data_IF_491576080139
#
_entry.id   IF_491576080139
#
_cell.length_a   1.000
_cell.length_b   1.000
_cell.length_c   1.000
_cell.angle_alpha   90.00
_cell.angle_beta   90.00
_cell.angle_gamma   90.00
#
_symmetry.space_group_name_H-M   'P 1'
#
loop_
_entity.id
_entity.type
_entity.pdbx_description
1 polymer ?
#
# COMPACT_ATOMS: atom_id res chain seq x y z
N UNK A 1 -14.32 -3.65 -5.17
CA UNK A 1 -13.74 -4.00 -6.90
C UNK A 1 -13.64 -2.53 -7.46
N UNK A 2 -12.65 -2.63 -7.99
CA UNK A 2 -11.65 -1.53 -8.73
C UNK A 2 -12.53 -1.53 -9.86
N UNK A 3 -13.03 -0.83 -10.39
CA UNK A 3 -14.15 -0.61 -11.35
C UNK A 3 -12.82 -0.22 -12.19
N UNK A 4 -12.61 -0.71 -13.77
CA UNK A 4 -11.90 -0.53 -14.62
C UNK A 4 -12.39 0.66 -15.14
N UNK A 5 -13.61 0.57 -15.57
CA UNK A 5 -14.44 2.09 -16.07
C UNK A 5 -14.22 3.45 -15.51
N UNK A 6 -13.64 3.47 -13.76
CA UNK A 6 -13.78 4.71 -13.49
C UNK A 6 -11.92 5.40 -13.18
N UNK A 7 -11.11 4.16 -13.40
CA UNK A 7 -9.89 4.55 -13.90
C UNK A 7 -9.73 4.71 -15.52
N UNK A 8 -10.20 4.61 -16.29
CA UNK A 8 -10.04 4.53 -17.77
C UNK A 8 -10.40 5.95 -17.93
N UNK A 9 -11.53 6.61 -17.35
CA UNK A 9 -12.20 7.79 -16.98
C UNK A 9 -11.17 8.66 -16.98
N UNK A 10 -10.60 9.13 -15.90
CA UNK A 10 -9.82 9.45 -15.12
C UNK A 10 -8.53 10.01 -16.28
N UNK A 11 -8.05 8.22 -16.97
CA UNK A 11 -7.07 9.20 -18.10
C UNK A 11 -7.37 10.02 -18.69
N UNK A 12 -8.44 9.88 -19.29
CA UNK A 12 -8.51 10.67 -20.54
C UNK A 12 -8.55 12.36 -20.29
N UNK A 13 -8.39 12.54 -18.64
CA UNK A 13 -8.51 13.95 -18.55
C UNK A 13 -7.04 14.63 -18.63
N UNK A 14 -6.07 13.73 -19.17
CA UNK A 14 -4.17 14.17 -19.34
C UNK A 14 -4.03 14.23 -20.31
N UNK A 15 -3.26 15.10 -21.41
CA UNK A 15 -2.88 15.34 -22.46
C UNK A 15 -1.70 14.60 -22.31
N UNK A 16 -1.36 14.21 -24.41
CA UNK A 16 -0.33 13.67 -24.78
C UNK A 16 0.75 14.31 -24.50
N UNK A 17 1.42 15.58 -24.04
CA UNK A 17 2.10 16.56 -23.99
C UNK A 17 2.76 15.88 -22.51
N UNK A 18 2.41 15.38 -21.53
CA UNK A 18 2.63 15.16 -19.88
C UNK A 18 3.59 14.20 -20.28
N UNK A 19 3.29 13.82 -21.11
CA UNK A 19 4.14 12.23 -21.25
C UNK A 19 5.95 12.31 -21.82
N UNK A 20 5.77 13.38 -22.34
CA UNK A 20 7.46 13.57 -23.40
C UNK A 20 8.29 14.22 -21.94
N UNK A 21 8.09 14.29 -20.79
CA UNK A 21 9.19 14.74 -19.93
C UNK A 21 10.10 13.68 -19.17
N UNK A 22 9.03 12.82 -18.65
CA UNK A 22 9.45 11.64 -17.80
C UNK A 22 10.83 10.40 -18.65
N UNK A 23 10.39 10.29 -20.16
CA UNK A 23 11.23 9.36 -20.08
C UNK A 23 12.64 9.87 -21.32
N UNK A 24 13.42 11.18 -21.12
CA UNK A 24 14.12 11.51 -20.91
C UNK A 24 15.39 11.38 -19.59
N UNK A 25 15.30 10.98 -19.09
CA UNK A 25 15.45 11.00 -17.67
C UNK A 25 16.16 9.21 -17.07
N UNK A 26 16.58 8.61 -18.17
CA UNK A 26 17.86 7.94 -17.94
C UNK A 26 18.68 8.10 -16.76
N UNK A 27 18.52 7.59 -15.40
CA UNK A 27 19.79 7.59 -14.93
C UNK A 27 19.00 7.62 -13.28
N UNK A 28 18.61 6.83 -12.48
CA UNK A 28 18.20 7.05 -10.94
C UNK A 28 18.47 8.14 -10.28
N UNK A 29 17.35 9.23 -10.54
CA UNK A 29 16.90 10.40 -9.47
C UNK A 29 15.73 9.71 -8.56
N UNK A 30 16.18 9.80 -7.55
CA UNK A 30 14.78 9.47 -6.92
C UNK A 30 13.61 11.12 -7.11
N UNK A 31 12.50 9.75 -7.44
CA UNK A 31 11.75 11.30 -7.34
C UNK A 31 11.07 11.71 -6.18
N UNK A 32 11.83 10.96 -5.34
CA UNK A 32 11.55 12.09 -3.94
C UNK A 32 12.80 12.65 -3.49
N UNK A 33 12.60 13.74 -2.90
CA UNK A 33 13.91 14.09 -2.27
C UNK A 33 13.99 13.58 -0.89
N UNK A 34 15.32 13.08 -0.60
CA UNK A 34 15.56 12.35 0.98
C UNK A 34 15.00 13.21 2.21
N UNK A 35 14.26 12.83 3.45
CA UNK A 35 14.38 13.46 4.09
C UNK A 35 15.46 14.49 4.32
N UNK A 36 15.53 15.33 5.73
CA UNK A 36 16.29 16.10 6.09
C UNK A 36 17.43 16.16 6.83
N UNK A 37 17.40 14.82 7.76
CA UNK A 37 18.04 13.76 9.08
C UNK A 37 17.56 12.55 7.79
N UNK A 38 18.19 12.07 7.02
CA UNK A 38 18.10 11.13 5.84
C UNK A 38 19.22 10.13 6.66
N UNK A 39 18.72 8.91 7.23
CA UNK A 39 19.69 8.10 7.82
C UNK A 39 20.21 7.50 6.39
N UNK A 40 21.71 6.58 6.61
CA UNK A 40 21.63 5.67 5.50
C UNK A 40 20.92 4.60 5.27
N UNK A 41 20.97 3.92 3.98
CA UNK A 41 20.43 2.44 4.87
C UNK A 41 20.54 1.26 3.92
N UNK A 42 20.43 0.13 4.18
CA UNK A 42 20.70 -1.23 3.19
C UNK A 42 19.39 -1.39 2.44
N UNK A 43 19.60 -1.85 1.60
CA UNK A 43 18.29 -3.03 0.60
C UNK A 43 18.73 -3.54 0.18
N UNK A 44 17.49 -4.50 0.02
CA UNK A 44 17.96 -6.35 -0.33
C UNK A 44 16.21 -6.80 -1.37
N UNK A 45 16.32 -7.50 -2.15
CA UNK A 45 15.92 -8.52 -2.55
C UNK A 45 15.58 -9.52 -2.04
N UNK A 46 14.44 -9.85 -1.30
CA UNK A 46 13.71 -11.35 -0.27
C UNK A 46 12.88 -11.79 -0.82
N UNK A 47 13.06 -12.99 -0.27
CA UNK A 47 12.22 -14.22 -1.36
C UNK A 47 11.10 -14.53 0.73
N UNK A 48 10.15 -14.23 0.91
CA UNK A 48 9.74 -14.70 1.98
C UNK A 48 9.17 -16.06 1.75
N UNK A 49 9.09 -17.45 2.53
CA UNK A 49 8.13 -18.47 2.77
C UNK A 49 6.66 -18.13 3.17
N UNK A 50 5.77 -18.85 2.80
CA UNK A 50 4.28 -18.12 2.97
C UNK A 50 3.82 -19.77 2.72
N UNK A 51 2.77 -19.53 3.39
CA UNK A 51 1.38 -21.23 3.18
C UNK A 51 1.83 -21.67 1.48
N UNK A 52 1.35 -20.26 0.77
CA UNK A 52 0.77 -20.63 -0.44
C UNK A 52 2.47 -20.38 -1.38
N UNK A 53 3.24 -20.48 -1.06
CA UNK A 53 4.85 -20.32 -1.61
C UNK A 53 5.82 -19.45 -1.04
N UNK A 54 6.90 -18.78 -2.59
CA UNK A 54 8.01 -17.85 -1.79
C UNK A 54 7.25 -16.48 -2.43
N UNK A 55 6.82 -15.47 -1.46
CA UNK A 55 7.08 -14.39 -1.81
C UNK A 55 8.24 -13.60 -1.74
N UNK A 56 8.62 -12.76 -2.97
CA UNK A 56 9.44 -11.73 -3.68
C UNK A 56 8.84 -10.57 -3.07
N UNK A 57 9.62 -10.24 -2.44
CA UNK A 57 9.78 -8.73 -1.66
C UNK A 57 10.84 -8.11 -1.84
N UNK A 58 10.68 -6.82 -1.43
CA UNK A 58 11.69 -5.49 -1.15
C UNK A 58 11.67 -5.04 0.11
N UNK A 59 13.28 -5.40 0.54
CA UNK A 59 13.46 -4.98 1.95
C UNK A 59 14.77 -3.69 2.11
N UNK A 60 14.13 -2.96 2.58
CA UNK A 60 15.26 -2.07 3.18
C UNK A 60 14.86 -1.14 5.05
N UNK A 61 16.02 -0.77 5.26
CA UNK A 61 16.13 -0.89 6.37
C UNK A 61 17.37 0.56 6.71
N UNK A 62 17.60 1.08 7.82
CA UNK A 62 18.58 1.42 8.30
C UNK A 62 19.87 0.94 8.50
N UNK A 63 21.42 1.18 8.12
CA UNK A 63 22.28 0.48 8.56
C UNK A 63 22.73 0.43 9.50
N UNK A 64 22.46 0.56 10.47
CA UNK A 64 22.66 0.31 11.88
C UNK A 64 21.35 0.55 12.57
N UNK A 65 21.35 -0.24 14.13
CA UNK A 65 20.53 -0.57 14.80
C UNK A 65 19.12 -1.10 14.73
N UNK A 66 18.04 -1.56 15.31
CA UNK A 66 16.95 -1.77 14.73
C UNK A 66 15.74 -0.82 15.29
N UNK A 67 14.60 -1.13 14.69
CA UNK A 67 13.52 0.27 14.19
C UNK A 67 12.20 -0.37 13.74
N UNK A 68 11.71 0.32 14.07
CA UNK A 68 10.04 0.04 13.90
C UNK A 68 10.04 -0.23 12.57
N UNK A 69 9.27 -1.21 12.11
CA UNK A 69 8.75 -2.06 10.69
C UNK A 69 7.47 -1.63 10.01
N UNK A 70 7.79 -1.42 9.11
CA UNK A 70 6.35 -0.99 8.05
C UNK A 70 6.07 -2.23 6.89
N UNK A 71 4.88 -2.36 7.10
CA UNK A 71 4.48 -3.40 5.96
C UNK A 71 3.61 -2.70 4.90
N UNK A 72 4.15 -2.63 3.46
CA UNK A 72 3.65 -2.13 2.79
C UNK A 72 2.98 -2.98 1.15
N UNK A 73 1.91 -2.37 1.46
CA UNK A 73 0.82 -2.80 0.45
C UNK A 73 0.37 -1.99 -1.20
N UNK A 74 1.39 -2.43 -2.61
CA UNK A 74 1.35 -1.57 -3.32
C UNK A 74 -0.22 -1.80 -3.61
N UNK A 75 -0.27 -0.46 -5.04
CA UNK A 75 -1.32 -0.68 -6.05
C UNK A 75 -1.62 -1.67 -6.86
N UNK A 76 -2.50 -2.02 -7.85
CA UNK A 76 -2.57 -2.74 -8.44
C UNK A 76 -1.56 -3.24 -9.69
N UNK A 77 -0.95 -2.20 -9.62
CA UNK A 77 0.23 -2.33 -10.62
C UNK A 77 1.43 -3.30 -9.67
N UNK A 78 1.50 -3.51 -8.48
CA UNK A 78 2.22 -4.31 -8.00
C UNK A 78 3.76 -3.59 -7.53
N UNK A 79 4.48 -4.39 -7.30
CA UNK A 79 6.25 -3.99 -6.49
C UNK A 79 6.76 -3.66 -8.12
N UNK A 80 6.75 -2.34 -7.70
CA UNK A 80 8.06 -1.59 -9.04
C UNK A 80 8.45 -0.81 -8.09
N UNK A 81 9.67 -0.37 -9.72
CA UNK A 81 11.45 1.05 -8.60
C UNK A 81 10.20 2.03 -8.16
N UNK A 82 8.61 2.35 -8.13
CA UNK A 82 8.21 3.85 -7.51
C UNK A 82 7.90 3.02 -5.65
N UNK A 83 7.45 2.10 -5.65
CA UNK A 83 7.19 1.41 -4.13
C UNK A 83 8.44 1.40 -3.80
N UNK A 84 9.40 0.59 -4.41
CA UNK A 84 11.05 0.63 -3.89
C UNK A 84 11.37 2.03 -3.67
N UNK A 85 11.42 3.19 -4.17
CA UNK A 85 11.75 4.53 -3.76
C UNK A 85 10.66 4.87 -2.42
N UNK A 86 9.27 5.07 -2.43
CA UNK A 86 8.94 4.83 -1.49
C UNK A 86 9.13 4.61 -0.06
N UNK A 87 9.63 2.98 -0.49
CA UNK A 87 9.62 2.14 0.74
C UNK A 87 11.56 2.44 1.58
N UNK A 88 12.48 3.18 0.23
CA UNK A 88 13.79 3.73 0.62
C UNK A 88 13.29 5.15 1.39
N UNK A 89 12.54 5.71 0.74
CA UNK A 89 11.91 7.05 1.72
C UNK A 89 11.69 6.70 3.33
N UNK A 90 11.16 5.96 3.45
CA UNK A 90 10.44 5.48 4.45
C UNK A 90 11.71 4.59 5.74
N UNK A 91 12.19 4.04 4.69
CA UNK A 91 13.66 4.03 5.72
C UNK A 91 14.41 4.89 6.07
N UNK A 92 14.89 5.75 5.35
CA UNK A 92 15.12 6.65 5.44
C UNK A 92 15.16 7.84 6.20
N UNK A 93 13.27 7.63 6.82
CA UNK A 93 13.48 8.27 7.96
C UNK A 93 13.09 7.21 9.39
N UNK A 94 14.03 6.33 9.15
CA UNK A 94 14.08 5.52 10.57
C UNK A 94 13.46 4.11 10.38
N UNK A 95 12.53 3.86 9.66
CA UNK A 95 12.07 2.66 9.45
C UNK A 95 12.41 1.28 9.02
N UNK A 96 12.57 0.17 9.10
CA UNK A 96 12.72 -1.16 8.51
C UNK A 96 11.49 -1.72 7.85
N UNK A 97 11.34 -1.44 6.81
CA UNK A 97 10.06 -1.23 5.33
C UNK A 97 10.25 -2.61 4.24
N UNK A 98 9.20 -3.11 4.69
CA UNK A 98 8.94 -4.51 3.91
C UNK A 98 7.99 -3.76 2.62
N UNK A 99 8.18 -4.22 1.66
CA UNK A 99 7.54 -4.15 0.38
C UNK A 99 7.10 -5.16 -1.07
N UNK A 100 6.01 -5.84 -0.74
CA UNK A 100 5.70 -6.92 -1.11
C UNK A 100 4.84 -6.99 -2.63
N UNK A 101 5.77 -8.17 -3.01
CA UNK A 101 5.01 -8.50 -4.34
C UNK A 101 3.46 -9.02 -4.06
N UNK A 102 2.19 -8.63 -3.98
CA UNK A 102 0.66 -9.20 -3.37
C UNK A 102 0.47 -10.28 -4.34
N UNK A 103 0.89 -9.96 -5.78
CA UNK A 103 0.49 -11.56 -6.41
C UNK A 103 1.70 -12.64 -6.95
N UNK A 104 2.85 -12.70 -5.63
CA UNK A 104 3.60 -13.86 -5.62
C UNK A 104 2.98 -15.43 -6.38
N UNK A 105 1.78 -15.10 -6.35
CA UNK A 105 1.19 -16.65 -6.42
C UNK A 105 0.61 -17.09 -7.76
N UNK A 106 1.05 -16.07 -8.63
CA UNK A 106 0.63 -15.91 -9.89
C UNK A 106 2.01 -14.95 -10.91
N UNK A 107 2.39 -14.68 -10.15
CA UNK A 107 4.05 -13.87 -10.64
C UNK A 107 4.30 -13.17 -10.05
N UNK A 108 6.31 -13.42 -10.60
CA UNK A 108 7.12 -12.41 -9.88
C UNK A 108 7.24 -11.42 -10.45
N UNK A 109 7.52 -10.23 -9.61
CA UNK A 109 7.64 -8.91 -9.76
C UNK A 109 8.75 -8.52 -10.57
N UNK A 110 8.59 -7.70 -11.72
CA UNK A 110 7.33 -6.72 -12.14
C UNK A 110 6.51 -7.38 -12.30
N UNK A 111 5.31 -7.07 -12.03
CA UNK A 111 4.24 -7.68 -12.25
C UNK A 111 3.26 -6.86 -13.30
N UNK A 112 3.89 -5.40 -13.31
CA UNK A 112 2.91 -4.55 -14.48
C UNK A 112 4.48 -4.21 -15.38
N UNK A 113 4.51 -5.10 -16.56
CA UNK A 113 6.15 -5.01 -17.52
C UNK A 113 6.04 -3.17 -17.80
N UNK A 114 4.66 -2.29 -18.00
CA UNK A 114 5.21 -1.44 -18.31
C UNK A 114 4.77 -0.16 -17.44
N UNK A 115 5.01 -0.65 -15.95
CA UNK A 115 4.59 -0.08 -14.61
C UNK A 115 2.71 0.52 -15.05
N UNK A 116 2.82 1.64 -14.80
CA UNK A 116 1.37 2.50 -14.46
C UNK A 116 0.43 2.13 -16.13
N UNK A 117 1.00 2.04 -17.23
CA UNK A 117 1.31 2.22 -18.62
C UNK A 117 0.55 1.33 -19.17
N UNK A 118 1.00 -0.05 -17.72
CA UNK A 118 0.12 -1.66 -18.43
C UNK A 118 -1.15 -1.14 -18.39
N UNK A 119 -1.71 -2.05 -19.43
CA UNK A 119 -3.29 -1.83 -19.76
C UNK A 119 -4.05 -2.72 -18.32
N UNK A 120 -5.07 -1.99 -18.18
CA UNK A 120 -5.77 -2.84 -16.74
C UNK A 120 -6.23 -3.71 -17.16
N UNK A 121 -6.60 -4.61 -18.38
CA UNK A 121 -7.12 -6.02 -18.42
C UNK A 121 -6.01 -6.77 -18.06
N UNK A 122 -4.57 -6.28 -17.98
CA UNK A 122 -3.79 -6.94 -17.64
C UNK A 122 -3.52 -7.68 -16.29
N UNK A 123 -3.44 -6.39 -15.48
CA UNK A 123 -3.13 -6.21 -13.75
C UNK A 123 -4.82 -6.79 -13.41
N UNK A 124 -5.86 -6.74 -13.87
CA UNK A 124 -7.26 -7.20 -13.40
C UNK A 124 -7.09 -8.60 -12.68
N UNK A 125 -6.98 -9.62 -13.96
CA UNK A 125 -7.11 -11.09 -13.25
C UNK A 125 -5.58 -11.42 -11.89
N UNK A 126 -4.77 -10.48 -11.54
CA UNK A 126 -4.01 -10.72 -10.73
C UNK A 126 -4.52 -10.14 -9.60
N UNK A 127 -5.52 -8.84 -9.54
CA UNK A 127 -5.62 -8.43 -8.85
C UNK A 127 -7.21 -9.34 -8.04
N UNK A 128 -7.95 -9.63 -8.76
CA UNK A 128 -9.11 -10.44 -8.52
C UNK A 128 -8.54 -11.66 -7.96
N UNK A 129 -7.09 -12.29 -8.21
CA UNK A 129 -6.70 -13.59 -7.17
C UNK A 129 -6.72 -13.31 -5.89
N UNK A 130 -6.72 -12.47 -5.37
CA UNK A 130 -6.38 -12.06 -3.99
C UNK A 130 -7.63 -11.63 -3.23
N UNK A 131 -8.07 -12.45 -1.88
CA UNK A 131 -8.83 -12.24 -1.57
C UNK A 131 -8.67 -12.35 0.00
N UNK A 132 -9.27 -12.46 1.28
CA UNK A 132 -9.44 -12.11 2.19
C UNK A 132 -8.29 -13.47 3.50
N UNK A 133 -8.60 -14.10 2.56
CA UNK A 133 -8.18 -15.19 3.57
C UNK A 133 -6.37 -15.37 2.94
N UNK A 134 -6.30 -15.38 1.95
CA UNK A 134 -5.01 -14.80 1.34
C UNK A 134 -4.24 -13.67 1.56
N UNK A 135 -4.64 -13.24 1.54
CA UNK A 135 -3.96 -11.45 2.68
C UNK A 135 -3.87 -11.92 3.96
N UNK A 136 -4.94 -12.38 4.76
CA UNK A 136 -4.64 -12.73 6.26
C UNK A 136 -3.41 -13.65 6.34
N UNK A 137 -3.34 -14.98 5.28
CA UNK A 137 -2.15 -15.63 5.52
C UNK A 137 -0.92 -15.03 5.02
N UNK A 138 -0.95 -13.84 4.32
CA UNK A 138 0.40 -13.25 3.88
C UNK A 138 0.83 -12.16 5.05
N UNK A 139 -0.15 -11.35 5.60
CA UNK A 139 -0.23 -10.44 6.43
C UNK A 139 0.63 -11.40 7.75
N UNK A 140 0.46 -13.00 8.07
CA UNK A 140 0.48 -13.54 8.79
C UNK A 140 2.40 -13.48 8.88
N UNK A 141 2.37 -14.07 7.45
CA UNK A 141 3.65 -14.72 6.94
C UNK A 141 4.93 -13.38 7.14
N UNK A 142 4.55 -12.37 6.16
CA UNK A 142 5.40 -11.11 6.38
C UNK A 142 5.64 -10.24 7.43
N UNK A 143 4.84 -10.65 8.09
CA UNK A 143 4.65 -10.19 9.87
C UNK A 143 5.75 -11.17 10.60
N UNK A 144 5.50 -11.98 10.79
CA UNK A 144 6.69 -13.27 11.38
C UNK A 144 7.75 -12.84 10.62
N UNK A 145 8.44 -12.96 9.15
CA UNK A 145 9.18 -12.39 8.60
C UNK A 145 10.41 -11.36 9.19
N UNK A 146 9.46 -10.06 9.04
CA UNK A 146 10.09 -9.17 9.59
C UNK A 146 10.23 -9.38 10.73
N UNK A 147 9.93 -10.36 11.98
CA UNK A 147 9.92 -10.04 13.29
C UNK A 147 11.35 -11.23 13.16
N UNK A 148 12.01 -11.48 12.29
CA UNK A 148 13.43 -12.36 11.92
C UNK A 148 14.47 -11.56 11.62
N UNK A 149 14.17 -10.52 11.48
CA UNK A 149 14.82 -9.01 11.21
C UNK A 149 15.84 -8.91 12.05
N UNK A 150 17.26 -8.69 12.16
CA UNK A 150 17.78 -8.27 13.08
C UNK A 150 17.77 -6.59 13.06
N UNK A 151 17.15 -5.67 12.08
CA UNK A 151 17.15 -4.70 11.62
C UNK A 151 15.72 -3.93 12.18
N UNK A 152 14.93 -4.96 12.44
CA UNK A 152 13.38 -4.99 13.20
C UNK A 152 13.42 -4.92 14.90
N UNK A 153 13.37 -3.95 15.24
CA UNK A 153 12.65 -3.97 16.95
C UNK A 153 11.70 -4.33 17.14
N UNK A 154 11.68 -5.74 17.66
CA UNK A 154 10.18 -6.63 17.64
C UNK A 154 9.72 -5.97 19.00
N UNK A 155 10.09 -5.01 19.76
CA UNK A 155 9.13 -4.36 21.59
C UNK A 155 8.41 -3.06 20.44
N UNK A 156 8.65 -2.63 19.56
CA UNK A 156 7.77 -1.90 19.22
C UNK A 156 6.95 -2.16 18.18
N UNK A 157 5.27 -2.15 18.05
CA UNK A 157 4.57 -2.23 16.77
C UNK A 157 4.81 -1.94 15.60
N UNK A 158 4.20 -2.82 14.49
CA UNK A 158 4.77 -2.51 13.57
C UNK A 158 3.33 -1.80 12.65
N UNK A 159 3.97 -0.44 11.58
CA UNK A 159 2.59 0.69 10.62
C UNK A 159 2.34 -0.29 9.68
N UNK A 160 1.42 -0.43 9.37
CA UNK A 160 1.24 -0.77 7.62
C UNK A 160 0.27 0.03 6.60
N UNK A 161 0.97 0.12 5.54
CA UNK A 161 0.53 1.03 4.62
C UNK A 161 0.14 0.35 3.22
N UNK A 162 -1.15 1.13 2.59
CA UNK A 162 -1.60 -0.01 1.72
C UNK A 162 -2.06 1.49 0.65
N UNK A 163 -2.20 1.49 -0.64
CA UNK A 163 -2.36 2.08 -1.53
C UNK A 163 -3.34 1.54 -2.76
N UNK A 164 -4.69 1.97 -3.50
CA UNK A 164 -5.67 1.58 -4.26
C UNK A 164 -6.16 0.25 -3.97
N UNK A 165 -5.53 -0.87 -4.26
CA UNK A 165 -5.84 -2.32 -4.16
C UNK A 165 -5.72 -2.80 -2.55
N UNK A 166 -4.35 -2.01 -2.14
CA UNK A 166 -3.38 -2.27 -0.96
C UNK A 166 -4.31 -1.55 0.56
N UNK A 167 -4.95 -0.79 -0.07
CA UNK A 167 -5.80 -0.04 1.48
C UNK A 167 -6.98 -1.07 1.75
N UNK A 168 -7.52 -1.80 1.34
CA UNK A 168 -8.54 -2.89 2.00
C UNK A 168 -7.95 -3.97 2.79
N UNK A 169 -6.43 -4.28 2.25
CA UNK A 169 -5.37 -5.65 2.95
C UNK A 169 -4.66 -4.67 3.84
N UNK A 170 -4.79 -3.62 4.39
CA UNK A 170 -4.30 -3.06 5.29
C UNK A 170 -5.32 -3.05 7.06
N UNK A 171 -6.51 -2.82 6.22
CA UNK A 171 -7.32 -3.42 6.87
C UNK A 171 -7.62 -4.97 7.82
N UNK A 172 -7.36 -5.98 6.75
CA UNK A 172 -7.50 -7.28 6.83
C UNK A 172 -5.98 -7.47 7.79
N UNK A 173 -4.92 -6.81 6.82
CA UNK A 173 -3.55 -7.32 8.31
C UNK A 173 -3.84 -6.76 9.60
N UNK A 174 -4.03 -5.39 9.53
CA UNK A 174 -4.46 -5.32 11.35
C UNK A 174 -5.65 -6.02 12.34
N UNK A 175 -6.85 -6.24 11.42
CA UNK A 175 -7.46 -7.34 12.20
C UNK A 175 -6.72 -8.98 11.87
N UNK A 176 -6.55 -9.34 11.16
CA UNK A 176 -5.90 -10.84 11.40
C UNK A 176 -4.19 -10.38 12.58
N UNK A 177 -3.60 -9.60 12.54
CA UNK A 177 -2.59 -9.75 13.46
C UNK A 177 -2.45 -8.47 14.69
N UNK A 178 -3.53 -8.04 15.44
CA UNK A 178 -3.93 -6.79 16.22
C UNK A 178 -2.86 -6.67 17.22
N UNK A 179 -2.14 -7.86 17.65
CA UNK A 179 -1.19 -7.37 18.84
C UNK A 179 0.21 -7.05 18.36
N UNK A 180 0.93 -7.04 16.80
CA UNK A 180 1.44 -6.59 16.18
C UNK A 180 1.44 -5.24 15.33
N UNK A 181 0.08 -5.20 15.10
CA UNK A 181 -0.01 -3.60 14.05
C UNK A 181 -0.35 -2.71 14.76
N UNK A 182 0.35 -1.40 15.02
CA UNK A 182 0.26 -0.42 15.67
C UNK A 182 -0.40 1.04 15.15
N UNK A 183 -0.44 0.98 13.75
CA UNK A 183 -0.75 1.95 13.19
C UNK A 183 -1.44 1.40 11.62
N UNK A 184 -2.72 1.65 10.78
CA UNK A 184 -3.00 1.62 9.56
C UNK A 184 -2.49 2.79 9.02
N UNK A 185 -2.42 2.77 7.65
CA UNK A 185 -2.94 4.25 6.60
C UNK A 185 -3.56 3.43 5.59
N UNK A 186 -4.71 3.80 4.79
CA UNK A 186 -5.26 3.11 3.48
C UNK A 186 -5.03 4.75 2.61
N UNK A 187 -4.00 4.55 1.76
CA UNK A 187 -3.91 5.97 0.84
C UNK A 187 -4.96 5.64 -0.41
N UNK A 188 -6.15 6.60 -0.87
CA UNK A 188 -7.07 5.91 -1.90
C UNK A 188 -7.66 4.45 -1.82
N UNK A 189 -7.83 3.93 -0.77
CA UNK A 189 -8.00 2.79 -1.29
C UNK A 189 -9.74 2.35 -1.21
N UNK A 190 -9.94 1.52 -2.37
CA UNK A 190 -11.06 1.12 -3.28
C UNK A 190 -11.77 0.29 -1.97
N UNK A 191 -13.49 -0.04 -2.43
CA UNK A 191 -13.87 -0.71 -1.54
C UNK A 191 -13.29 -1.32 -0.42
N UNK A 192 -13.38 -0.25 0.42
CA UNK A 192 -13.62 -0.40 1.91
C UNK A 192 -14.66 -0.48 2.95
N UNK A 193 -15.85 0.26 2.23
CA UNK A 193 -17.09 -0.25 2.60
C UNK A 193 -17.89 -0.99 1.36
N UNK A 194 -18.39 -2.09 1.68
CA UNK A 194 -19.27 -2.93 0.55
C UNK A 194 -20.35 -3.93 1.10
N UNK A 195 -21.49 -4.26 0.50
CA UNK A 195 -22.26 -4.98 1.13
C UNK A 195 -22.13 -6.46 1.28
N UNK A 196 -20.69 -6.92 0.97
CA UNK A 196 -20.22 -8.10 0.76
C UNK A 196 -19.90 -8.51 2.52
N UNK A 197 -19.97 -9.73 2.72
CA UNK A 197 -20.06 -10.04 4.37
C UNK A 197 -18.49 -10.14 5.26
N UNK A 198 -17.24 -10.01 4.15
CA UNK A 198 -16.29 -9.53 4.01
C UNK A 198 -15.53 -8.33 4.49
N UNK A 199 -16.72 -7.39 3.97
CA UNK A 199 -16.50 -6.19 3.60
C UNK A 199 -15.16 -5.57 4.71
N UNK A 200 -14.00 -4.78 4.60
CA UNK A 200 -12.96 -4.10 5.51
C UNK A 200 -13.83 -3.09 6.42
N UNK A 201 -14.37 -2.42 6.58
CA UNK A 201 -15.47 -1.69 7.50
C UNK A 201 -15.75 -2.75 8.73
N UNK A 202 -16.50 -3.85 8.64
CA UNK A 202 -16.81 -5.08 9.54
C UNK A 202 -15.33 -5.31 10.29
N UNK A 203 -14.14 -5.69 9.98
CA UNK A 203 -13.32 -6.11 10.57
C UNK A 203 -12.77 -4.83 11.80
N UNK A 204 -12.82 -3.48 11.35
CA UNK A 204 -12.50 -2.65 12.94
C UNK A 204 -12.85 -3.11 13.78
N UNK A 205 -13.51 -3.96 14.77
CA UNK A 205 -13.54 -4.42 16.27
C UNK A 205 -12.60 -5.32 16.51
N UNK A 206 -12.04 -5.87 15.44
CA UNK A 206 -10.85 -6.90 15.78
C UNK A 206 -9.29 -5.90 15.31
N UNK A 207 -9.58 -4.97 15.25
CA UNK A 207 -8.45 -4.21 15.18
C UNK A 207 -8.09 -3.85 17.13
N UNK A 208 -6.47 -3.58 17.14
CA UNK A 208 -6.04 -2.11 18.29
C UNK A 208 -5.36 -1.47 17.74
N UNK A 209 -5.68 -0.76 16.40
CA UNK A 209 -4.58 0.30 16.01
C UNK A 209 -5.33 1.48 15.72
N UNK A 210 -5.00 2.39 15.86
CA UNK A 210 -5.50 3.89 15.16
C UNK A 210 -4.82 4.28 13.32
N UNK A 211 -5.77 4.54 12.77
CA UNK A 211 -5.56 4.33 11.25
C UNK A 211 -5.65 5.89 10.82
N UNK A 212 -5.28 6.25 9.53
CA UNK A 212 -5.42 7.45 8.91
C UNK A 212 -5.83 6.78 7.44
N UNK A 213 -6.92 7.21 7.08
CA UNK A 213 -7.55 6.64 5.59
C UNK A 213 -7.66 7.85 4.89
N UNK A 214 -7.08 8.05 3.85
CA UNK A 214 -7.43 9.17 2.74
C UNK A 214 -7.88 8.93 1.90
N UNK A 215 -8.92 9.40 1.54
CA UNK A 215 -10.05 8.84 0.34
C UNK A 215 -9.90 10.33 -1.14
N UNK A 216 -9.36 9.89 -1.88
CA UNK A 216 -9.55 10.62 -3.52
C UNK A 216 -11.11 10.97 -3.56
N UNK A 217 -10.91 12.33 -3.67
CA UNK A 217 -12.05 13.17 -4.07
C UNK A 217 -13.12 12.57 -5.00
N UNK A 218 -12.46 11.76 -6.12
CA UNK A 218 -13.43 10.82 -7.14
C UNK A 218 -13.85 10.00 -6.33
N UNK A 219 -13.43 9.24 -5.26
CA UNK A 219 -13.86 7.81 -4.83
C UNK A 219 -15.04 8.32 -4.14
N UNK A 220 -14.70 9.40 -3.16
CA UNK A 220 -15.61 10.00 -2.36
C UNK A 220 -17.60 10.76 -3.08
N UNK A 221 -16.88 10.92 -4.18
CA UNK A 221 -18.35 11.07 -5.41
C UNK A 221 -19.03 10.00 -5.16
N UNK A 222 -17.91 8.93 -6.07
CA UNK A 222 -19.00 7.50 -6.08
C UNK A 222 -19.60 6.82 -4.89
N UNK A 223 -18.75 7.08 -3.54
CA UNK A 223 -19.61 6.57 -2.75
C UNK A 223 -19.34 7.35 -1.50
N UNK A 224 -19.95 8.33 -1.39
CA UNK A 224 -20.21 9.37 -0.66
C UNK A 224 -20.57 9.23 1.52
N UNK A 225 -21.06 8.21 1.33
CA UNK A 225 -21.44 7.74 2.86
C UNK A 225 -20.65 6.86 2.97
N UNK A 226 -19.23 6.24 2.45
CA UNK A 226 -18.20 5.82 2.91
C UNK A 226 -17.63 6.00 3.91
N UNK A 227 -16.98 7.37 4.09
CA UNK A 227 -16.48 7.74 5.20
C UNK A 227 -16.98 8.20 6.47
N UNK A 228 -18.39 8.20 6.23
CA UNK A 228 -19.32 8.43 7.57
C UNK A 228 -19.88 6.81 7.99
N UNK A 229 -19.83 5.50 7.34
CA UNK A 229 -20.02 4.01 7.66
C UNK A 229 -18.62 3.99 8.65
N UNK A 230 -16.93 4.37 7.83
CA UNK A 230 -16.03 4.34 8.52
C UNK A 230 -15.77 5.13 9.86
N UNK A 231 -16.07 6.30 9.72
CA UNK A 231 -16.12 7.43 10.83
C UNK A 231 -17.10 6.39 11.88
N UNK A 232 -17.59 5.95 11.48
CA UNK A 232 -19.37 5.25 12.93
C UNK A 232 -18.37 4.12 13.05
N UNK A 233 -17.99 2.88 12.51
CA UNK A 233 -17.48 1.77 12.40
C UNK A 233 -16.26 2.39 13.55
N UNK A 234 -15.05 3.03 13.47
CA UNK A 234 -14.13 3.07 14.35
C UNK A 234 -14.61 3.91 15.55
N UNK A 235 -15.42 4.49 15.48
CA UNK A 235 -16.01 5.17 16.86
C UNK A 235 -16.54 4.13 17.87
N UNK A 236 -17.46 3.57 17.25
CA UNK A 236 -18.14 2.07 18.02
C UNK A 236 -17.24 1.18 18.60
N UNK A 237 -16.15 1.17 17.70
CA UNK A 237 -14.59 0.39 18.53
C UNK A 237 -13.87 1.09 18.90
N UNK A 238 -13.80 2.20 19.29
CA UNK A 238 -13.37 3.33 20.23
C UNK A 238 -12.02 3.45 19.70
N UNK A 239 -11.66 3.02 18.92
CA UNK A 239 -10.37 3.25 17.49
C UNK A 239 -10.26 4.58 17.07
N UNK A 240 -9.29 5.28 17.30
CA UNK A 240 -8.81 6.62 16.78
C UNK A 240 -8.49 6.09 15.26
N UNK A 241 -9.39 7.45 14.55
CA UNK A 241 -9.12 7.13 13.14
C UNK A 241 -9.19 9.10 12.40
N UNK A 242 -8.33 9.35 11.59
CA UNK A 242 -8.24 10.26 11.02
C UNK A 242 -8.85 9.63 9.33
N UNK A 243 -10.18 10.61 9.10
CA UNK A 243 -10.70 10.02 7.66
C UNK A 243 -11.40 11.27 7.23
N UNK A 244 -10.30 11.47 6.41
CA UNK A 244 -10.19 12.89 5.43
C UNK A 244 -10.55 12.86 3.47
N UNK A 245 -10.93 13.27 3.40
CA UNK A 245 -11.24 13.84 1.26
C UNK A 245 -10.17 14.51 1.07
N UNK A 246 -9.22 13.96 0.14
CA UNK A 246 -8.46 15.17 -0.29
C UNK A 246 -8.48 14.98 -1.80
N UNK A 247 -8.11 16.50 -1.99
CA UNK A 247 -8.48 17.34 -3.49
C UNK A 247 -7.53 16.73 -4.61
N UNK A 248 -7.65 15.12 -4.53
CA UNK A 248 -6.62 14.67 -5.26
C UNK A 248 -7.50 13.49 -6.06
N UNK A 249 -7.17 12.77 -7.25
CA UNK A 249 -7.59 11.86 -8.15
C UNK A 249 -7.09 10.37 -7.26
N UNK A 250 -7.64 9.39 -7.49
CA UNK A 250 -7.73 8.36 -7.49
C UNK A 250 -6.53 7.68 -8.07
N UNK A 251 -5.15 7.46 -6.67
CA UNK A 251 -3.54 7.03 -7.43
C UNK A 251 -3.01 7.59 -6.82
N UNK A 252 -3.20 8.98 -6.67
CA UNK A 252 -2.17 10.86 -6.07
C UNK A 252 -1.19 10.48 -5.88
N UNK A 253 -0.99 9.36 -5.12
CA UNK A 253 0.63 9.12 -4.10
C UNK A 253 1.80 8.58 -4.46
N UNK A 254 1.23 7.36 -5.73
CA UNK A 254 2.87 7.12 -6.14
C UNK A 254 3.11 7.75 -7.52
N UNK A 255 4.42 8.78 -7.40
CA UNK A 255 4.93 9.50 -8.42
C UNK A 255 4.86 8.83 -9.90
N UNK A 256 4.82 7.46 -10.10
CA UNK A 256 4.91 7.10 -11.43
C UNK A 256 3.21 7.01 -11.91
N UNK A 257 2.34 7.88 -11.53
CA UNK A 257 0.60 7.74 -12.22
C UNK A 257 0.88 9.11 -12.63
N UNK A 258 -0.20 8.87 -13.49
CA UNK A 258 -0.85 10.40 -14.52
C UNK A 258 -1.10 11.28 -13.50
N UNK A 259 -1.93 10.80 -12.39
CA UNK A 259 -2.78 11.56 -11.49
C UNK A 259 -1.90 11.99 -10.22
N UNK A 260 -0.52 11.63 -10.16
CA UNK A 260 0.40 12.16 -9.00
C UNK A 260 0.14 13.25 -8.41
N UNK A 261 -0.04 14.07 -7.29
CA UNK A 261 -0.39 15.07 -7.16
C UNK A 261 1.12 15.20 -5.56
N UNK A 262 1.65 16.08 -5.59
CA UNK A 262 2.67 16.32 -4.75
C UNK A 262 2.32 16.87 -3.30
N UNK A 263 0.94 18.20 -3.72
CA UNK A 263 0.46 18.85 -2.48
C UNK A 263 -0.60 18.32 -1.75
#
# INVERSE_FOLDING_TARGET
MCEADSFEKDLLKYSRRDLGLLAALGVGASLFPAPADAVEVQESDVLISTPDGKCDAYFVAPKTGSHPAVLVWPDIFGLRPTFRQMGTRLAQSGYSVLVVNPFYRRQKAPTAAQGTATPFPEVMPLARSLNAQTNAADAKAFITWLDTQPQVDTKKKIGTIGYCMGGPIVFRTAATVPERVGAGCSFHGGGLVTENADSPHLLIPQMNAPFLVAIAENDDERGPEAKNVLKKAFADAKLSAEIEVYPAGHGWCPPDTRVYNKD
#
